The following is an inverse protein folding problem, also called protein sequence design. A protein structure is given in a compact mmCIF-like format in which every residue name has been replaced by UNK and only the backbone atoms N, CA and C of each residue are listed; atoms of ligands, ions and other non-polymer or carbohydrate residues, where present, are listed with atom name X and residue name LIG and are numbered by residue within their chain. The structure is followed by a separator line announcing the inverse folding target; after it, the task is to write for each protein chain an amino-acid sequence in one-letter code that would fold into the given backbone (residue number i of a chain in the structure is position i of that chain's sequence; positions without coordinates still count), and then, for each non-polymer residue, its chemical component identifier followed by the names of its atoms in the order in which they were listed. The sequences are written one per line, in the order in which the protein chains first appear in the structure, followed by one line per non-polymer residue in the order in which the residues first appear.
data_IF_113911096258
#
_entry.id   IF_113911096258
#
_cell.length_a   1.000
_cell.length_b   1.000
_cell.length_c   1.000
_cell.angle_alpha   90.00
_cell.angle_beta   90.00
_cell.angle_gamma   90.00
#
_symmetry.space_group_name_H-M   'P 1'
#
loop_
_entity.id
_entity.type
_entity.pdbx_description
1 polymer ?
#
# COMPACT_ATOMS: atom_id res chain seq x y z
N UNK A 1 17.52 28.52 -6.29
CA UNK A 1 15.79 28.01 -6.20
C UNK A 1 15.27 27.38 -4.75
N UNK A 2 14.62 28.80 -4.02
CA UNK A 2 14.04 28.05 -3.12
C UNK A 2 13.40 26.62 -3.03
N UNK A 3 13.68 26.10 -2.58
CA UNK A 3 12.56 24.87 -1.88
C UNK A 3 11.31 25.11 -1.53
N UNK A 4 10.39 24.51 -2.39
CA UNK A 4 9.18 24.97 -2.49
C UNK A 4 8.21 24.05 -0.61
N UNK A 5 7.71 24.83 0.26
CA UNK A 5 7.58 24.03 1.14
C UNK A 5 7.32 22.86 1.35
N UNK A 6 7.57 21.78 2.13
CA UNK A 6 7.26 20.33 2.11
C UNK A 6 5.72 20.26 2.07
N UNK A 7 4.64 19.87 1.33
CA UNK A 7 3.12 20.14 2.03
C UNK A 7 2.93 19.28 2.94
N UNK A 8 1.71 20.01 3.80
CA UNK A 8 1.51 19.31 5.45
C UNK A 8 1.08 17.98 5.29
N UNK A 9 1.83 17.37 6.38
CA UNK A 9 1.44 15.75 6.34
C UNK A 9 -0.04 15.67 6.26
N UNK A 10 -0.85 14.61 5.92
CA UNK A 10 -1.78 14.02 5.32
C UNK A 10 -2.49 13.50 6.67
N UNK A 11 -3.47 13.97 7.16
CA UNK A 11 -3.75 13.42 8.52
C UNK A 11 -5.10 12.31 8.32
N UNK A 12 -5.03 10.87 8.92
CA UNK A 12 -6.46 10.01 9.04
C UNK A 12 -7.79 10.83 9.04
N UNK A 13 -8.65 9.99 8.50
CA UNK A 13 -9.88 10.08 8.32
C UNK A 13 -10.21 9.22 9.36
N UNK A 14 -10.97 9.85 10.25
CA UNK A 14 -11.90 9.66 11.84
C UNK A 14 -13.05 8.62 11.25
N UNK A 15 -13.57 9.19 10.34
CA UNK A 15 -14.65 7.81 10.06
C UNK A 15 -15.01 7.70 8.60
N UNK A 16 -15.44 6.41 8.27
CA UNK A 16 -16.05 6.31 6.97
C UNK A 16 -16.48 7.06 6.34
N UNK A 17 -16.46 7.19 4.70
CA UNK A 17 -17.22 8.05 3.93
C UNK A 17 -18.33 7.88 3.77
N UNK A 18 -19.74 8.62 4.19
CA UNK A 18 -20.80 8.74 4.10
C UNK A 18 -21.57 8.61 2.68
N UNK A 19 -20.82 9.00 1.83
CA UNK A 19 -21.37 8.88 0.47
C UNK A 19 -20.04 8.60 -0.75
N UNK A 20 -20.13 7.71 -1.85
CA UNK A 20 -19.48 7.46 -2.53
C UNK A 20 -19.07 8.86 -3.79
N UNK A 21 -17.47 8.93 -3.41
CA UNK A 21 -16.64 10.13 -3.93
C UNK A 21 -16.27 9.51 -5.46
N UNK A 22 -15.91 10.46 -6.34
CA UNK A 22 -15.42 9.66 -7.47
C UNK A 22 -14.16 11.31 -8.29
N UNK A 23 -13.45 11.10 -7.16
CA UNK A 23 -12.47 11.78 -8.12
C UNK A 23 -11.11 10.98 -8.48
N UNK A 24 -11.06 11.48 -9.95
CA UNK A 24 -9.85 11.23 -10.80
C UNK A 24 -8.89 12.43 -10.67
N UNK A 25 -7.70 12.31 -9.61
CA UNK A 25 -7.04 13.04 -9.64
C UNK A 25 -6.75 14.26 -10.83
N UNK A 26 -6.62 15.23 -10.74
CA UNK A 26 -6.22 16.44 -12.01
C UNK A 26 -4.29 16.44 -11.77
N UNK A 27 -4.31 15.54 -12.43
CA UNK A 27 -2.67 16.15 -13.05
C UNK A 27 -1.77 14.99 -11.64
N UNK A 28 -2.09 14.84 -10.67
CA UNK A 28 -1.55 14.16 -9.96
C UNK A 28 -1.62 12.56 -9.98
N UNK A 29 -0.78 11.56 -9.53
CA UNK A 29 -1.15 9.77 -9.42
C UNK A 29 -0.53 9.27 -9.07
N UNK A 30 -1.06 8.20 -8.40
CA UNK A 30 -0.33 7.07 -7.82
C UNK A 30 0.32 6.18 -8.94
N UNK A 31 1.37 5.62 -9.38
CA UNK A 31 1.87 4.59 -10.34
C UNK A 31 3.04 3.57 -9.62
N UNK A 32 1.95 2.22 -9.63
CA UNK A 32 2.39 1.29 -8.92
C UNK A 32 2.99 0.15 -9.99
N UNK A 33 4.40 0.23 -9.51
CA UNK A 33 5.62 -0.77 -10.37
C UNK A 33 5.96 -1.53 -9.76
N UNK A 34 5.70 -2.77 -10.30
CA UNK A 34 6.44 -3.78 -9.57
C UNK A 34 7.85 -4.08 -9.85
N UNK A 35 8.85 -3.90 -9.05
CA UNK A 35 10.14 -4.09 -9.42
C UNK A 35 11.16 -5.07 -10.00
N UNK A 36 12.15 -5.75 -10.47
CA UNK A 36 12.23 -7.30 -10.68
C UNK A 36 12.48 -7.57 -9.21
N UNK A 37 11.78 -8.84 -9.49
CA UNK A 37 12.21 -9.63 -7.98
C UNK A 37 13.89 -9.83 -7.70
N UNK A 38 14.41 -10.43 -6.14
CA UNK A 38 15.69 -10.53 -5.90
C UNK A 38 15.84 -11.78 -5.06
N UNK A 39 16.93 -11.61 -4.98
CA UNK A 39 17.20 -13.03 -3.35
C UNK A 39 16.09 -14.04 -3.83
N UNK A 40 16.02 -15.14 -5.00
CA UNK A 40 15.34 -16.09 -5.23
C UNK A 40 15.92 -17.17 -4.52
N UNK A 41 14.94 -17.62 -4.19
CA UNK A 41 15.60 -19.67 -3.55
C UNK A 41 14.60 -20.01 -2.98
N UNK A 42 14.55 -21.16 -3.72
CA UNK A 42 13.76 -22.57 -3.66
C UNK A 42 13.91 -22.80 -2.06
N UNK A 43 12.60 -23.43 -1.18
CA UNK A 43 12.13 -23.34 -0.25
C UNK A 43 11.60 -25.17 0.29
N UNK A 44 11.27 -25.41 1.36
CA UNK A 44 10.33 -25.91 1.66
C UNK A 44 10.52 -27.46 1.22
N UNK A 45 11.36 -28.10 0.97
CA UNK A 45 12.12 -29.30 -0.10
C UNK A 45 11.65 -28.88 -1.24
N UNK A 46 11.59 -27.77 -1.89
CA UNK A 46 11.03 -28.13 -3.60
C UNK A 46 9.64 -27.36 -3.21
N UNK A 47 9.03 -26.94 -2.45
CA UNK A 47 7.51 -26.68 -2.99
C UNK A 47 7.18 -25.28 -2.81
N UNK A 48 8.22 -24.31 -2.15
CA UNK A 48 8.00 -23.22 -2.02
C UNK A 48 9.22 -22.08 -3.25
N UNK A 49 8.76 -21.12 -3.84
CA UNK A 49 9.65 -20.55 -3.99
C UNK A 49 9.56 -19.02 -3.22
N UNK A 50 10.85 -18.41 -2.86
CA UNK A 50 10.60 -17.17 -1.91
C UNK A 50 11.30 -16.34 -3.03
N UNK A 51 10.63 -15.34 -2.59
CA UNK A 51 11.86 -14.27 -3.45
C UNK A 51 12.02 -12.61 -2.74
N UNK A 52 12.61 -11.64 -2.78
CA UNK A 52 12.63 -10.42 -2.06
C UNK A 52 11.38 -9.59 -3.30
N UNK A 53 10.49 -9.22 -2.92
CA UNK A 53 9.37 -7.95 -4.14
C UNK A 53 9.16 -6.64 -3.48
N UNK A 54 9.40 -5.59 -4.76
CA UNK A 54 9.15 -3.95 -4.33
C UNK A 54 8.39 -3.40 -4.93
N UNK A 55 7.49 -2.85 -4.68
CA UNK A 55 6.39 -2.43 -5.41
C UNK A 55 6.51 -0.66 -5.18
N UNK A 56 6.87 0.14 -6.01
CA UNK A 56 7.54 1.49 -6.26
C UNK A 56 6.41 2.40 -6.54
N UNK A 57 6.23 3.39 -6.33
CA UNK A 57 5.27 4.47 -6.59
C UNK A 57 5.99 5.46 -7.42
N UNK A 58 6.07 5.62 -8.66
CA UNK A 58 7.01 6.08 -9.48
C UNK A 58 6.09 7.35 -10.26
N UNK A 59 4.59 7.46 -9.35
CA UNK A 59 3.66 8.49 -9.48
C UNK A 59 3.83 9.92 -8.65
N UNK A 60 3.97 10.88 -8.97
CA UNK A 60 3.73 12.44 -8.26
C UNK A 60 2.82 12.48 -6.63
N UNK A 61 1.72 11.50 -6.88
CA UNK A 61 0.73 11.58 -5.89
C UNK A 61 1.20 10.41 -4.72
N UNK A 62 0.81 10.72 -3.22
CA UNK A 62 0.98 9.33 -2.55
C UNK A 62 -0.34 8.55 -2.84
N UNK A 63 0.31 6.81 -2.64
CA UNK A 63 -0.58 5.91 -2.25
C UNK A 63 -1.56 5.72 -0.85
N UNK A 64 -2.59 6.40 -0.47
CA UNK A 64 -3.42 6.97 0.98
C UNK A 64 -4.43 5.94 0.98
N UNK A 65 -4.38 4.85 1.56
CA UNK A 65 -5.47 4.18 1.81
C UNK A 65 -5.91 3.89 3.63
N UNK A 66 -7.27 4.34 3.89
CA UNK A 66 -7.92 4.55 4.93
C UNK A 66 -8.65 3.35 5.36
N UNK A 67 -8.31 2.44 6.29
CA UNK A 67 -9.50 1.44 7.11
C UNK A 67 -10.38 1.43 7.80
N UNK A 68 -11.87 1.14 7.75
CA UNK A 68 -12.62 1.36 8.79
C UNK A 68 -13.43 0.06 9.13
N UNK A 69 -13.53 -0.06 10.22
CA UNK A 69 -14.25 -0.95 10.26
C UNK A 69 -15.06 -1.13 11.82
N UNK A 70 -16.61 -1.38 12.40
CA UNK A 70 -17.01 -1.36 13.60
C UNK A 70 -16.41 -2.24 14.81
N UNK A 71 -16.69 -1.94 15.88
CA UNK A 71 -15.85 -2.64 17.28
C UNK A 71 -16.28 -4.16 16.63
N UNK A 72 -15.18 -4.79 16.50
CA UNK A 72 -15.61 -6.31 16.73
C UNK A 72 -15.87 -7.04 15.40
N UNK A 73 -16.00 -6.09 14.16
CA UNK A 73 -15.69 -6.92 13.39
C UNK A 73 -14.36 -7.30 12.67
N UNK A 74 -14.70 -8.12 12.19
CA UNK A 74 -12.98 -8.84 11.63
C UNK A 74 -12.20 -8.05 10.46
N UNK A 75 -13.11 -7.40 9.51
CA UNK A 75 -12.41 -7.40 8.26
C UNK A 75 -12.67 -5.56 8.43
N UNK A 76 -11.63 -4.40 7.52
CA UNK A 76 -12.05 -3.09 7.58
C UNK A 76 -12.30 -3.09 6.09
N UNK A 77 -13.29 -1.87 5.96
CA UNK A 77 -13.50 -1.55 4.43
C UNK A 77 -12.14 -0.65 4.20
N UNK A 78 -11.59 -0.82 3.28
CA UNK A 78 -10.42 -0.11 2.35
C UNK A 78 -10.63 0.96 1.43
N UNK A 79 -10.41 2.07 2.04
CA UNK A 79 -10.63 3.84 0.63
C UNK A 79 -9.80 3.97 0.43
N UNK A 80 -9.66 4.81 -1.02
CA UNK A 80 -8.65 5.04 -1.11
C UNK A 80 -8.72 6.55 -1.57
N UNK A 81 -7.58 7.77 -1.11
CA UNK A 81 -8.39 9.06 -0.96
C UNK A 81 -6.67 9.31 -2.08
N UNK A 82 -7.43 10.29 -2.79
CA UNK A 82 -6.39 11.20 -3.81
C UNK A 82 -6.66 12.19 -3.81
N UNK A 83 -4.89 12.55 -3.56
CA UNK A 83 -4.70 14.36 -3.40
C UNK A 83 -3.98 14.99 -4.45
N UNK A 84 -4.14 16.36 -4.90
CA UNK A 84 -3.57 17.01 -5.48
C UNK A 84 -2.53 17.62 -5.28
N UNK A 85 -1.66 18.11 -5.69
CA UNK A 85 0.14 18.37 -5.66
C UNK A 85 0.06 19.29 -4.54
N UNK A 86 -0.73 20.36 -4.73
CA UNK A 86 -1.07 20.80 -3.39
C UNK A 86 -1.58 20.24 -1.66
N UNK A 87 -1.81 18.63 -1.75
CA UNK A 87 -2.41 18.13 -0.60
C UNK A 87 -3.71 18.41 -0.68
N UNK A 88 -4.37 18.76 -1.10
CA UNK A 88 -5.93 18.94 -1.03
C UNK A 88 -6.53 17.25 -1.69
N UNK A 89 -7.22 17.16 -0.65
CA UNK A 89 -7.90 15.64 -1.00
C UNK A 89 -8.94 16.53 -2.19
N UNK A 90 -9.27 15.46 -3.44
CA UNK A 90 -9.96 15.50 -4.51
C UNK A 90 -11.04 14.13 -4.59
N UNK A 91 -10.92 13.29 -4.23
CA UNK A 91 -11.61 12.59 -3.74
C UNK A 91 -11.75 11.22 -3.23
N UNK A 92 -12.09 10.69 -3.20
CA UNK A 92 -11.89 8.54 -2.65
C UNK A 92 -12.65 7.80 -3.66
N UNK A 93 -12.03 6.31 -3.10
CA UNK A 93 -13.00 5.28 -3.76
C UNK A 93 -12.64 4.16 -2.92
N UNK A 94 -13.80 3.15 -2.47
CA UNK A 94 -13.37 2.07 -2.24
C UNK A 94 -12.67 0.76 -2.66
N UNK A 95 -11.74 0.36 -2.46
CA UNK A 95 -10.50 -0.58 -2.92
C UNK A 95 -10.35 -1.56 -2.74
N UNK A 96 -11.00 -2.21 -1.42
CA UNK A 96 -11.22 -3.28 -0.47
C UNK A 96 -11.10 -3.37 0.37
N UNK A 97 -10.66 -4.41 0.77
CA UNK A 97 -10.23 -4.20 2.81
C UNK A 97 -9.27 -4.33 3.41
N UNK A 98 -9.30 -4.73 4.44
CA UNK A 98 -8.13 -5.00 5.59
C UNK A 98 -8.54 -6.05 5.96
N UNK A 99 -7.42 -7.53 6.56
CA UNK A 99 -7.75 -8.17 7.48
C UNK A 99 -6.34 -8.52 8.09
N UNK A 100 -6.92 -8.94 9.42
CA UNK A 100 -6.00 -8.96 10.93
C UNK A 100 -5.40 -10.11 10.46
N UNK A 101 -3.93 -10.48 10.73
CA UNK A 101 -2.94 -11.45 10.37
C UNK A 101 -2.44 -11.97 11.55
N UNK A 102 -3.46 -12.60 12.63
CA UNK A 102 -2.85 -12.86 14.29
C UNK A 102 -1.61 -13.90 14.04
N UNK A 103 -1.74 -14.93 12.71
CA UNK A 103 -0.95 -15.96 12.51
C UNK A 103 0.20 -15.88 12.72
N UNK A 104 0.71 -14.98 12.02
CA UNK A 104 2.57 -14.56 11.81
C UNK A 104 2.83 -12.94 11.90
N UNK A 105 2.10 -11.86 11.63
CA UNK A 105 2.04 -10.81 11.60
C UNK A 105 1.68 -9.88 12.52
N UNK A 106 0.44 -9.68 13.36
CA UNK A 106 -0.04 -9.16 14.10
C UNK A 106 -0.43 -7.89 14.07
N UNK A 107 -0.29 -7.68 12.86
CA UNK A 107 -1.23 -6.40 12.35
C UNK A 107 -2.34 -6.31 10.97
N UNK A 108 -2.39 -5.31 10.43
CA UNK A 108 -3.69 -5.40 9.65
C UNK A 108 -2.98 -5.21 8.35
N UNK A 109 -3.96 -6.37 7.14
CA UNK A 109 -3.14 -6.27 6.08
C UNK A 109 -3.93 -5.79 4.77
N UNK A 110 -3.80 -4.83 3.99
CA UNK A 110 -4.67 -4.63 2.87
C UNK A 110 -4.73 -5.81 2.04
N UNK A 111 -5.82 -6.37 1.40
CA UNK A 111 -6.30 -7.32 0.47
C UNK A 111 -6.08 -7.01 -0.77
N UNK A 112 -5.44 -7.68 -1.83
CA UNK A 112 -5.49 -7.93 -2.98
C UNK A 112 -4.42 -6.92 -3.66
N UNK A 113 -3.23 -6.30 -3.11
CA UNK A 113 -2.50 -5.55 -3.27
C UNK A 113 -1.43 -6.05 -4.39
N UNK A 114 -0.92 -7.57 -4.57
CA UNK A 114 -0.58 -7.87 -5.63
C UNK A 114 -1.05 -9.43 -5.72
N UNK A 115 -0.52 -9.73 -7.04
CA UNK A 115 -1.14 -11.23 -7.31
C UNK A 115 0.37 -11.37 -7.89
N UNK A 116 0.78 -12.74 -7.50
CA UNK A 116 2.17 -13.50 -8.30
C UNK A 116 1.48 -14.95 -8.99
N UNK A 117 2.79 -15.20 -9.91
CA UNK A 117 2.23 -16.44 -10.95
C UNK A 117 3.05 -16.54 -11.27
N UNK A 118 3.55 -17.98 -11.22
CA UNK A 118 4.55 -19.05 -11.61
C UNK A 118 3.98 -19.09 -12.87
N UNK A 119 4.92 -18.85 -13.71
CA UNK A 119 4.83 -19.54 -15.31
C UNK A 119 5.85 -20.29 -15.65
N UNK A 120 5.42 -21.32 -16.67
CA UNK A 120 6.30 -21.74 -17.42
C UNK A 120 7.48 -20.99 -18.62
N UNK A 121 8.16 -21.22 -19.45
CA UNK A 121 8.76 -20.44 -20.32
C UNK A 121 7.27 -20.59 -21.84
N UNK A 122 6.55 -21.10 -21.80
CA UNK A 122 5.40 -21.35 -22.90
C UNK A 122 4.53 -20.24 -22.47
N UNK A 123 4.25 -19.66 -21.33
CA UNK A 123 3.09 -19.00 -20.27
C UNK A 123 2.23 -19.41 -20.00
N UNK A 124 2.36 -20.87 -19.62
CA UNK A 124 1.42 -21.75 -19.01
C UNK A 124 1.22 -21.48 -17.30
N UNK A 125 0.88 -21.27 -16.87
CA UNK A 125 0.43 -21.24 -15.37
C UNK A 125 1.15 -22.32 -14.45
N UNK A 126 2.14 -22.27 -13.60
CA UNK A 126 2.46 -23.52 -13.03
C UNK A 126 1.32 -23.47 -11.63
N UNK A 127 1.37 -22.22 -10.87
CA UNK A 127 0.93 -22.31 -9.26
C UNK A 127 0.88 -20.87 -9.63
N UNK A 128 -0.29 -20.08 -8.57
CA UNK A 128 -0.70 -19.42 -7.72
C UNK A 128 0.03 -18.95 -7.07
N UNK A 129 0.27 -17.45 -6.53
CA UNK A 129 0.55 -17.39 -4.69
C UNK A 129 -0.07 -17.04 -4.15
N UNK A 130 -0.60 -17.95 -2.84
CA UNK A 130 -1.43 -17.48 -1.94
C UNK A 130 -1.23 -16.60 -1.29
N UNK A 131 -0.19 -15.27 -1.11
CA UNK A 131 0.52 -14.32 -0.90
C UNK A 131 -0.32 -13.50 -1.56
N UNK A 132 -1.42 -12.49 -1.27
CA UNK A 132 -2.10 -11.39 -1.51
C UNK A 132 -1.57 -9.86 -0.87
N UNK A 133 -2.25 -10.33 0.34
CA UNK A 133 -2.14 -8.92 1.46
C UNK A 133 -0.54 -8.58 1.85
N UNK A 134 -0.74 -7.58 2.41
CA UNK A 134 0.50 -6.88 2.65
C UNK A 134 0.33 -5.56 3.77
N UNK A 135 0.87 -4.93 4.68
CA UNK A 135 1.07 -4.00 5.22
C UNK A 135 1.66 -2.97 3.84
N UNK A 136 1.46 -1.75 3.92
CA UNK A 136 1.54 -0.82 2.92
C UNK A 136 2.61 0.59 3.84
N UNK A 137 3.91 0.38 3.46
CA UNK A 137 4.83 1.36 4.23
C UNK A 137 6.02 2.12 3.47
N UNK A 138 6.53 2.82 3.43
CA UNK A 138 7.66 2.93 2.85
C UNK A 138 8.70 2.33 3.32
N UNK A 139 9.53 1.39 3.00
CA UNK A 139 10.46 0.81 3.96
C UNK A 139 11.44 1.17 2.69
N UNK A 140 12.08 1.41 1.42
CA UNK A 140 13.22 1.83 0.96
C UNK A 140 13.14 3.30 -0.10
N UNK A 141 14.00 3.18 -0.12
CA UNK A 141 14.61 4.51 -1.32
C UNK A 141 15.11 4.18 -2.73
N UNK A 142 13.80 4.08 -3.41
CA UNK A 142 14.07 2.96 -4.93
C UNK A 142 14.94 4.22 -5.74
N UNK A 143 14.53 5.71 -5.81
CA UNK A 143 14.93 6.71 -6.88
C UNK A 143 14.96 7.96 -6.24
N UNK A 144 15.87 8.78 -5.60
CA UNK A 144 15.51 10.51 -4.67
C UNK A 144 15.63 11.07 -6.29
N UNK A 145 16.43 11.02 -7.10
CA UNK A 145 16.50 12.06 -8.21
C UNK A 145 15.55 12.61 -8.93
N UNK A 146 14.03 11.70 -8.59
CA UNK A 146 12.75 12.13 -9.39
C UNK A 146 12.35 13.68 -8.80
N UNK A 147 11.44 13.81 -9.77
CA UNK A 147 10.77 15.46 -9.31
C UNK A 147 9.60 15.10 -8.43
N UNK A 148 9.94 15.33 -6.91
CA UNK A 148 8.69 15.60 -6.13
C UNK A 148 9.42 14.52 -5.22
N UNK A 149 10.30 13.35 -5.16
CA UNK A 149 11.08 12.64 -4.36
C UNK A 149 10.79 13.30 -2.44
N UNK A 150 11.12 12.64 -1.76
CA UNK A 150 10.72 13.01 -0.38
C UNK A 150 12.16 12.41 0.46
N UNK A 151 12.78 13.57 0.30
CA UNK A 151 14.37 13.10 0.73
C UNK A 151 14.37 12.88 2.82
N UNK A 152 13.07 13.30 3.24
CA UNK A 152 12.57 13.19 4.84
C UNK A 152 11.28 12.59 4.72
N UNK A 153 10.89 11.26 4.90
CA UNK A 153 10.14 10.84 5.17
C UNK A 153 9.63 10.28 6.18
N UNK A 154 8.91 11.14 7.27
CA UNK A 154 8.61 10.38 8.51
C UNK A 154 7.60 9.00 8.25
N UNK A 155 7.84 8.01 9.32
CA UNK A 155 7.84 6.48 9.47
C UNK A 155 8.18 5.99 7.83
N UNK A 156 9.66 5.79 8.00
CA UNK A 156 10.33 4.69 6.89
C UNK A 156 10.45 3.07 7.34
N UNK A 157 9.19 2.83 8.51
CA UNK A 157 9.06 1.54 9.10
C UNK A 157 7.71 0.99 9.78
N UNK A 158 7.65 -0.83 9.79
CA UNK A 158 6.32 -1.06 9.81
C UNK A 158 5.77 -1.26 11.08
N UNK A 159 7.12 -0.64 12.49
CA UNK A 159 6.31 -0.74 13.27
C UNK A 159 5.28 0.59 14.13
N UNK A 160 4.74 1.15 13.59
CA UNK A 160 3.92 2.32 13.38
C UNK A 160 2.50 2.28 12.46
N UNK A 161 2.59 2.02 11.25
CA UNK A 161 2.06 2.11 10.08
C UNK A 161 0.83 1.25 10.21
N UNK A 162 1.04 -0.17 10.54
CA UNK A 162 0.09 -1.40 10.61
C UNK A 162 -0.99 -1.70 11.49
N UNK A 163 -0.99 -0.32 12.57
CA UNK A 163 -2.10 -0.75 14.03
C UNK A 163 -1.99 -2.20 14.66
N UNK A 164 -2.61 -2.05 15.67
CA UNK A 164 -2.96 -3.63 16.66
C UNK A 164 -4.43 -3.85 16.45
N UNK A 165 -4.74 -4.90 16.43
CA UNK A 165 -6.25 -5.43 16.68
C UNK A 165 -7.54 -4.63 17.01
N UNK A 166 -6.92 -3.60 17.57
CA UNK A 166 -8.01 -3.23 18.76
C UNK A 166 -8.22 -1.50 18.13
N UNK A 167 -7.57 -1.61 16.77
CA UNK A 167 -7.82 -0.31 16.10
C UNK A 167 -9.08 -0.39 15.47
N UNK A 168 -9.99 0.54 15.12
CA UNK A 168 -11.13 0.60 14.44
C UNK A 168 -11.53 1.77 13.28
N UNK A 169 -9.89 2.45 13.09
CA UNK A 169 -9.81 3.00 12.01
C UNK A 169 -8.09 3.08 11.67
N UNK A 170 -7.73 2.62 10.49
CA UNK A 170 -5.93 2.74 10.01
C UNK A 170 -5.79 3.75 9.17
N UNK A 171 -4.53 3.54 8.31
CA UNK A 171 -3.79 4.56 7.60
C UNK A 171 -2.77 4.07 6.77
N UNK A 172 -2.73 3.22 5.74
CA UNK A 172 -1.32 3.36 5.27
C UNK A 172 -1.57 3.72 4.03
#
# INVERSE_FOLDING_TARGET
PAASPAPPRLEPHRSEPEVPSRGKPSGASVDLRSLPAFDMKVAGKGTRLRFGATVWNAGDAPLVIDGFREKGADEMTAYQYFYDQAGKETGHQEVGEFHYHEANHNHWHYEDFARYRLLRVDGSEVAPSGKQSFCLANTDAVDLTYPGAKWNIYNTDLSSACGKRSVITLRE
#
